data_IF_995111984481
#
_entry.id   IF_995111984481
#
_cell.length_a   1.000
_cell.length_b   1.000
_cell.length_c   1.000
_cell.angle_alpha   90.00
_cell.angle_beta   90.00
_cell.angle_gamma   90.00
#
_symmetry.space_group_name_H-M   'P 1'
#
loop_
_entity.id
_entity.type
_entity.pdbx_description
1 polymer ?
#
# COMPACT_ATOMS: atom_id res chain seq x y z
N UNK A 1 -46.37 0.98 13.20
CA UNK A 1 -45.22 2.72 13.62
C UNK A 1 -44.27 2.16 13.17
N UNK A 2 -43.39 3.07 11.93
CA UNK A 2 -41.24 2.21 12.01
C UNK A 2 -41.02 2.25 13.53
N UNK A 3 -40.41 1.89 13.87
CA UNK A 3 -39.59 2.46 14.83
C UNK A 3 -38.00 2.86 14.60
N UNK A 4 -37.65 4.22 15.20
CA UNK A 4 -36.88 4.77 14.60
C UNK A 4 -35.72 4.56 15.99
N UNK A 5 -34.54 3.63 15.79
CA UNK A 5 -33.58 3.89 16.87
C UNK A 5 -32.00 4.30 16.24
N UNK A 6 -31.89 5.38 16.80
CA UNK A 6 -30.87 6.45 16.88
C UNK A 6 -29.95 5.75 18.00
N UNK A 7 -28.93 4.86 17.02
CA UNK A 7 -27.57 4.74 17.94
C UNK A 7 -26.67 5.86 17.85
N UNK A 8 -26.46 6.34 18.45
CA UNK A 8 -25.01 7.45 18.61
C UNK A 8 -23.51 5.86 18.78
N UNK A 9 -23.51 5.81 17.78
CA UNK A 9 -21.95 5.34 17.71
C UNK A 9 -20.99 6.36 17.77
N UNK A 10 -20.97 6.49 19.29
CA UNK A 10 -19.58 7.55 19.16
C UNK A 10 -18.21 7.29 18.88
N UNK A 11 -17.64 7.39 17.85
CA UNK A 11 -16.30 6.62 18.13
C UNK A 11 -15.38 7.73 18.20
N UNK A 12 -14.78 8.22 19.18
CA UNK A 12 -14.22 9.16 19.81
C UNK A 12 -12.64 8.70 19.13
N UNK A 13 -11.92 9.22 18.32
CA UNK A 13 -10.82 8.71 17.83
C UNK A 13 -9.90 10.68 17.81
N UNK A 14 -8.85 10.88 18.68
CA UNK A 14 -8.48 12.05 18.59
C UNK A 14 -7.62 11.61 17.70
N UNK A 15 -7.59 12.88 16.39
CA UNK A 15 -6.34 13.16 15.33
C UNK A 15 -6.55 14.34 15.49
N UNK A 16 -5.15 14.88 15.82
CA UNK A 16 -4.51 16.48 15.61
C UNK A 16 -3.91 16.01 14.41
N UNK A 17 -4.61 16.95 13.42
CA UNK A 17 -3.62 16.71 12.17
C UNK A 17 -4.29 16.90 10.84
N UNK A 18 -4.07 17.80 9.89
CA UNK A 18 -4.91 17.82 9.05
C UNK A 18 -5.36 16.59 7.90
N UNK A 19 -6.40 16.46 7.41
CA UNK A 19 -7.52 15.59 7.58
C UNK A 19 -7.38 14.72 6.19
N UNK A 20 -7.34 13.45 5.90
CA UNK A 20 -7.86 12.54 5.11
C UNK A 20 -9.35 12.16 5.93
N UNK A 21 -10.24 12.27 4.82
CA UNK A 21 -11.54 12.27 5.46
C UNK A 21 -11.45 10.24 5.95
N UNK A 22 -11.41 10.11 6.85
CA UNK A 22 -11.73 8.60 6.74
C UNK A 22 -13.30 8.25 6.79
N UNK A 23 -13.35 7.50 5.94
CA UNK A 23 -14.85 7.40 6.12
C UNK A 23 -15.23 5.65 6.32
N UNK A 24 -16.63 5.19 7.32
CA UNK A 24 -16.52 3.78 7.41
C UNK A 24 -17.66 3.54 7.01
N UNK A 25 -17.55 1.97 6.24
CA UNK A 25 -19.12 1.22 5.95
C UNK A 25 -19.85 0.70 7.09
N UNK A 26 -21.06 1.04 7.01
CA UNK A 26 -21.82 0.55 8.36
C UNK A 26 -22.63 -0.57 8.35
N UNK A 27 -22.30 -1.61 8.90
CA UNK A 27 -22.94 -2.96 8.38
C UNK A 27 -23.55 -3.40 9.72
N UNK A 28 -25.17 -3.55 9.47
CA UNK A 28 -26.11 -4.22 10.61
C UNK A 28 -26.15 -5.39 10.13
N UNK A 29 -25.78 -6.34 11.15
CA UNK A 29 -26.25 -7.66 11.57
C UNK A 29 -27.38 -7.51 12.58
N UNK A 30 -28.67 -8.93 12.26
CA UNK A 30 -28.93 -8.92 12.82
C UNK A 30 -28.95 -10.82 12.99
N UNK A 31 -27.96 -11.72 12.55
CA UNK A 31 -28.22 -13.10 12.48
C UNK A 31 -29.26 -13.65 12.11
N UNK A 32 -29.73 -12.94 10.61
CA UNK A 32 -30.70 -13.43 9.34
C UNK A 32 -30.23 -12.93 8.94
N UNK A 33 -30.99 -13.85 7.44
CA UNK A 33 -30.83 -13.77 6.16
C UNK A 33 -31.65 -12.42 5.47
N UNK A 34 -32.09 -11.23 6.38
CA UNK A 34 -32.96 -9.73 6.08
C UNK A 34 -31.89 -8.68 5.97
N UNK A 35 -31.28 -9.05 5.56
CA UNK A 35 -30.17 -7.94 5.49
C UNK A 35 -30.27 -6.85 4.34
N UNK A 36 -31.55 -7.14 3.54
CA UNK A 36 -32.34 -6.42 2.95
C UNK A 36 -33.25 -5.14 3.07
N UNK A 37 -33.32 -5.65 4.70
CA UNK A 37 -34.55 -4.54 5.43
C UNK A 37 -33.93 -3.79 5.95
N UNK A 38 -32.37 -3.53 6.33
CA UNK A 38 -31.94 -2.62 7.17
C UNK A 38 -31.71 -1.86 5.91
N UNK A 39 -31.07 -0.36 6.59
CA UNK A 39 -30.87 1.04 5.76
C UNK A 39 -29.92 1.65 6.38
N UNK A 40 -28.44 1.90 6.57
CA UNK A 40 -27.93 2.83 7.22
C UNK A 40 -27.76 4.45 6.89
N UNK A 41 -27.63 5.65 7.22
CA UNK A 41 -27.77 6.68 6.24
C UNK A 41 -26.90 7.51 7.58
N UNK A 42 -25.93 8.43 7.19
CA UNK A 42 -25.15 8.20 5.85
C UNK A 42 -24.18 6.69 5.99
N UNK A 43 -23.97 6.08 4.24
CA UNK A 43 -23.56 4.96 4.47
C UNK A 43 -22.62 4.76 3.24
N UNK A 44 -21.20 5.08 2.76
CA UNK A 44 -20.33 5.35 4.02
C UNK A 44 -20.49 6.62 4.98
N UNK A 45 -20.25 6.75 5.97
CA UNK A 45 -19.90 7.68 6.83
C UNK A 45 -18.66 8.08 7.11
N UNK A 46 -18.28 9.37 7.70
CA UNK A 46 -17.21 10.29 7.69
C UNK A 46 -16.99 9.82 9.37
N UNK A 47 -15.82 10.27 9.93
CA UNK A 47 -15.58 10.00 11.05
C UNK A 47 -16.04 11.25 11.75
N UNK A 48 -16.67 11.06 13.20
CA UNK A 48 -17.38 11.57 14.32
C UNK A 48 -18.65 11.57 13.53
N UNK A 49 -19.45 11.05 12.36
CA UNK A 49 -20.81 11.23 12.05
C UNK A 49 -21.62 10.52 12.72
N UNK A 50 -23.35 10.62 12.84
CA UNK A 50 -23.83 10.24 13.46
C UNK A 50 -24.54 9.49 12.32
N UNK A 51 -24.85 7.91 12.39
CA UNK A 51 -24.98 6.58 11.86
C UNK A 51 -27.16 6.55 11.99
N UNK A 52 -27.77 7.20 11.09
CA UNK A 52 -29.32 6.72 11.41
C UNK A 52 -29.56 5.36 11.10
N UNK A 53 -29.65 4.40 11.92
CA UNK A 53 -29.99 3.08 11.17
C UNK A 53 -31.43 2.34 11.12
N UNK A 54 -32.02 2.33 10.16
CA UNK A 54 -33.53 1.98 10.13
C UNK A 54 -33.88 0.31 10.00
N UNK A 55 -34.89 -0.02 10.59
CA UNK A 55 -34.83 -1.58 10.07
C UNK A 55 -36.54 -1.21 10.15
N UNK A 56 -37.15 -2.35 8.93
CA UNK A 56 -38.50 -2.18 8.34
C UNK A 56 -39.33 -3.60 8.83
N UNK A 57 -38.72 -4.19 9.91
CA UNK A 57 -39.02 -5.38 10.53
C UNK A 57 -39.43 -5.52 12.10
N UNK A 58 -40.08 -6.65 12.24
CA UNK A 58 -40.28 -7.05 13.67
C UNK A 58 -39.36 -7.28 14.59
N UNK A 59 -37.78 -8.00 14.27
CA UNK A 59 -36.81 -7.89 14.85
C UNK A 59 -35.84 -7.07 16.17
N UNK A 60 -35.32 -7.58 16.83
CA UNK A 60 -34.44 -6.11 17.75
C UNK A 60 -33.24 -6.56 16.61
N UNK A 61 -32.18 -5.36 16.60
CA UNK A 61 -30.77 -5.20 16.34
C UNK A 61 -30.17 -5.39 17.50
N UNK A 62 -29.53 -7.10 17.09
CA UNK A 62 -28.63 -7.28 17.69
C UNK A 62 -27.21 -6.50 17.99
N UNK A 63 -26.56 -5.97 16.56
CA UNK A 63 -25.25 -5.59 16.93
C UNK A 63 -25.25 -4.64 15.56
N UNK A 64 -24.78 -3.58 15.91
CA UNK A 64 -24.04 -2.30 14.42
C UNK A 64 -22.69 -2.17 14.47
N UNK A 65 -21.74 -2.65 13.41
CA UNK A 65 -20.31 -2.20 13.32
C UNK A 65 -20.16 -1.56 12.01
N UNK A 66 -19.74 -0.28 12.81
CA UNK A 66 -18.62 0.48 11.65
C UNK A 66 -17.57 -0.35 11.37
N UNK A 67 -17.38 -0.45 9.87
CA UNK A 67 -16.00 -0.68 9.16
C UNK A 67 -15.37 0.22 8.44
N UNK A 68 -13.99 0.81 8.97
CA UNK A 68 -13.31 1.47 8.20
C UNK A 68 -13.36 1.44 6.88
N UNK A 69 -13.77 1.87 6.14
CA UNK A 69 -13.65 1.81 4.80
C UNK A 69 -11.93 2.30 4.29
N UNK A 70 -11.38 1.27 3.50
CA UNK A 70 -9.90 1.51 3.69
C UNK A 70 -9.38 2.27 2.38
N UNK A 71 -8.68 2.86 2.03
CA UNK A 71 -8.63 3.64 0.69
C UNK A 71 -7.96 2.78 -0.05
N UNK A 72 -8.11 2.93 -1.47
CA UNK A 72 -7.37 2.09 -2.67
C UNK A 72 -5.90 2.60 -2.41
N UNK A 73 -4.90 2.39 -3.61
CA UNK A 73 -3.35 2.76 -3.50
C UNK A 73 -3.81 3.84 -4.68
N UNK A 74 -4.68 3.52 -5.87
CA UNK A 74 -5.37 4.60 -6.99
C UNK A 74 -5.50 5.45 -6.67
N UNK A 75 -6.06 5.84 -5.27
CA UNK A 75 -6.43 7.01 -4.64
C UNK A 75 -6.10 7.61 -3.71
N UNK A 76 -4.41 7.20 -3.81
CA UNK A 76 -3.31 7.83 -2.85
C UNK A 76 -2.84 9.36 -2.78
N UNK A 77 -2.66 10.00 -1.77
CA UNK A 77 -2.21 11.14 -1.25
C UNK A 77 -0.84 11.54 -0.74
N UNK A 78 -0.50 12.17 -1.14
CA UNK A 78 1.26 12.61 -0.62
C UNK A 78 1.35 11.90 1.48
N UNK A 79 0.04 12.05 2.12
CA UNK A 79 -0.26 11.60 3.53
C UNK A 79 -0.35 10.29 3.07
N UNK A 80 0.21 9.72 2.16
CA UNK A 80 -0.26 8.09 2.31
C UNK A 80 1.57 7.41 2.55
N UNK A 81 2.01 8.29 2.05
CA UNK A 81 4.20 7.96 2.16
C UNK A 81 4.08 7.46 3.10
N UNK A 82 4.73 6.48 3.14
CA UNK A 82 5.16 5.54 4.30
C UNK A 82 4.43 4.45 4.93
N UNK A 83 2.82 4.41 4.42
CA UNK A 83 1.68 3.88 4.82
C UNK A 83 2.10 2.55 3.93
N UNK A 84 1.36 1.64 4.03
CA UNK A 84 1.76 0.07 3.43
C UNK A 84 0.21 -0.44 2.40
N UNK A 85 0.72 -0.36 1.41
CA UNK A 85 -0.30 -0.89 0.25
C UNK A 85 -0.40 -3.13 0.92
N UNK A 86 -1.31 -3.54 0.89
CA UNK A 86 -1.34 -5.18 0.72
C UNK A 86 -2.58 -5.18 -0.42
N UNK A 87 -2.13 -6.93 -0.52
CA UNK A 87 -2.41 -7.47 -1.76
C UNK A 87 -4.02 -7.29 -2.13
N UNK A 88 -4.53 -6.71 -1.57
CA UNK A 88 -6.36 -6.65 -1.99
C UNK A 88 -6.47 -5.22 -2.43
N UNK A 89 -4.99 -4.11 -2.65
CA UNK A 89 -4.69 -3.08 -3.38
C UNK A 89 -5.28 -1.62 -2.64
N UNK A 90 -5.26 -2.34 -1.25
CA UNK A 90 -5.74 -1.24 -0.26
C UNK A 90 -4.86 -0.55 0.68
N UNK A 91 -4.74 0.70 1.16
CA UNK A 91 -3.54 1.36 2.15
C UNK A 91 -4.30 0.94 3.65
N UNK A 92 -3.07 0.83 4.15
CA UNK A 92 -3.21 0.11 5.26
C UNK A 92 -1.87 1.03 6.93
N UNK A 93 -1.88 1.67 7.57
CA UNK A 93 -1.11 2.37 8.16
C UNK A 93 0.01 1.35 8.98
N UNK A 94 -0.59 0.31 9.21
CA UNK A 94 -0.05 -1.35 10.00
C UNK A 94 0.17 -2.12 9.20
N UNK A 95 0.82 -3.19 9.49
CA UNK A 95 0.51 -4.67 9.05
C UNK A 95 -0.73 -5.53 9.82
N UNK A 96 -1.07 -5.20 10.92
CA UNK A 96 -1.65 -5.42 11.75
C UNK A 96 -3.14 -5.22 11.61
N UNK A 97 -3.06 -3.60 11.20
CA UNK A 97 -4.84 -3.32 10.29
C UNK A 97 -5.04 -4.06 8.90
N UNK A 98 -4.01 -4.56 8.18
CA UNK A 98 -4.04 -5.25 7.23
C UNK A 98 -4.31 -6.40 7.58
N UNK A 99 -3.83 -7.20 8.22
CA UNK A 99 -4.07 -8.70 8.99
C UNK A 99 -5.49 -8.44 9.78
N UNK A 100 -5.85 -7.61 10.33
CA UNK A 100 -7.14 -7.28 11.00
C UNK A 100 -8.29 -7.49 9.72
N UNK A 101 -7.67 -6.39 8.64
CA UNK A 101 -8.72 -6.77 7.37
C UNK A 101 -8.69 -7.53 6.19
N UNK A 102 -8.44 -8.59 6.58
CA UNK A 102 -8.44 -10.34 6.47
C UNK A 102 -7.33 -10.12 5.37
N UNK A 103 -6.30 -9.24 5.06
CA UNK A 103 -5.23 -9.23 4.32
C UNK A 103 -3.87 -9.12 4.73
N UNK A 104 -2.65 -9.04 3.66
CA UNK A 104 -1.65 -9.24 3.49
C UNK A 104 -0.53 -7.72 3.37
N UNK A 105 0.08 -7.17 4.07
CA UNK A 105 0.71 -5.69 4.02
C UNK A 105 1.79 -6.18 2.87
N UNK A 106 2.17 -5.75 1.51
CA UNK A 106 2.93 -6.64 0.51
C UNK A 106 4.54 -5.61 0.13
N UNK A 107 3.93 -3.77 0.31
CA UNK A 107 4.61 -2.82 0.19
C UNK A 107 4.47 -1.64 0.76
N UNK A 108 5.85 -1.06 0.72
CA UNK A 108 5.74 0.32 1.63
C UNK A 108 5.72 1.58 0.37
N UNK A 109 4.54 1.96 0.26
CA UNK A 109 4.38 3.62 -0.21
C UNK A 109 5.56 4.45 -0.15
N UNK A 110 6.65 5.30 -1.06
CA UNK A 110 7.61 5.32 -1.37
C UNK A 110 7.60 7.01 -1.80
N UNK A 111 6.85 6.61 -3.08
CA UNK A 111 6.55 7.76 -3.58
C UNK A 111 5.09 7.99 -4.38
N UNK A 112 4.10 8.83 -4.19
CA UNK A 112 2.75 9.50 -4.47
C UNK A 112 2.85 10.66 -5.66
N UNK A 113 2.42 10.54 -6.88
CA UNK A 113 2.47 11.22 -7.86
C UNK A 113 2.80 11.17 -9.12
N UNK A 114 3.00 11.08 -10.36
CA UNK A 114 2.97 10.73 -11.58
C UNK A 114 3.87 10.32 -11.96
N UNK A 115 5.47 10.80 -11.88
CA UNK A 115 6.64 10.91 -12.14
C UNK A 115 7.07 8.63 -11.74
N UNK A 116 5.78 7.99 -12.03
CA UNK A 116 6.13 6.56 -12.02
C UNK A 116 6.74 5.71 -13.04
N UNK A 117 7.77 6.32 -14.13
CA UNK A 117 8.46 6.08 -15.29
C UNK A 117 7.28 4.67 -15.68
N UNK A 118 5.79 4.51 -15.30
CA UNK A 118 4.71 3.62 -16.32
C UNK A 118 3.70 4.35 -16.80
N UNK A 119 3.53 3.94 -17.95
CA UNK A 119 1.65 4.49 -18.91
C UNK A 119 0.72 3.71 -18.46
N UNK A 120 0.45 2.96 -17.53
CA UNK A 120 -0.46 2.32 -16.87
C UNK A 120 -0.73 2.64 -15.84
N UNK A 121 0.65 2.36 -14.57
CA UNK A 121 0.14 3.23 -13.20
C UNK A 121 0.72 4.19 -13.12
N UNK A 122 -0.16 5.49 -12.68
CA UNK A 122 0.87 7.02 -12.50
C UNK A 122 0.28 7.30 -11.85
N UNK A 123 -0.12 6.30 -10.26
CA UNK A 123 0.00 7.55 -9.31
C UNK A 123 0.56 7.44 -8.14
N UNK A 124 1.78 6.13 -8.09
CA UNK A 124 2.41 6.23 -7.30
C UNK A 124 3.63 4.90 -7.23
N UNK A 125 4.83 4.95 -6.84
CA UNK A 125 5.79 3.89 -6.14
C UNK A 125 5.87 3.49 -5.01
N UNK A 126 5.96 1.92 -4.95
CA UNK A 126 5.69 1.13 -3.29
C UNK A 126 7.37 0.58 -4.01
N UNK A 127 7.92 -0.13 -2.33
CA UNK A 127 8.98 -1.08 -2.84
C UNK A 127 8.42 -2.45 -2.01
N UNK A 128 8.73 -3.63 -2.14
CA UNK A 128 8.52 -4.70 -1.66
C UNK A 128 9.21 -4.61 -0.28
N UNK A 129 8.48 -4.92 0.86
CA UNK A 129 8.80 -5.41 2.55
C UNK A 129 10.20 -6.23 2.43
N UNK A 130 10.76 -6.70 2.01
CA UNK A 130 11.88 -7.58 1.75
C UNK A 130 12.67 -7.50 0.56
N UNK A 131 13.88 -7.70 0.65
CA UNK A 131 14.59 -7.94 -0.93
C UNK A 131 14.11 -9.18 -1.42
N UNK A 132 14.25 -9.60 -2.66
CA UNK A 132 14.19 -11.01 -3.16
C UNK A 132 15.33 -11.97 -2.56
N UNK A 133 15.20 -13.47 -2.59
CA UNK A 133 15.98 -13.97 -2.26
C UNK A 133 17.06 -14.09 -3.19
N UNK A 134 18.43 -13.63 -2.21
CA UNK A 134 19.64 -13.64 -2.79
C UNK A 134 20.04 -12.47 -3.90
N UNK A 135 21.31 -12.24 -4.27
CA UNK A 135 21.88 -11.58 -5.55
C UNK A 135 21.48 -12.85 -6.82
N UNK A 136 20.93 -11.89 -7.90
CA UNK A 136 20.63 -12.88 -9.16
C UNK A 136 21.39 -11.70 -10.50
N UNK A 137 21.56 -12.50 -11.34
CA UNK A 137 21.86 -11.90 -12.51
C UNK A 137 21.05 -10.71 -13.16
N UNK A 138 21.19 -9.69 -13.61
CA UNK A 138 19.97 -8.90 -14.53
C UNK A 138 18.65 -9.34 -14.98
N UNK A 139 19.00 -10.45 -15.97
CA UNK A 139 17.85 -11.17 -16.74
C UNK A 139 16.86 -11.74 -15.73
N UNK A 140 17.36 -13.00 -14.97
CA UNK A 140 16.93 -13.12 -13.67
C UNK A 140 15.93 -11.71 -12.92
N UNK A 141 16.55 -10.94 -12.47
CA UNK A 141 16.16 -9.65 -11.66
C UNK A 141 14.54 -9.49 -12.23
N UNK A 142 15.00 -8.77 -13.24
CA UNK A 142 13.83 -8.85 -14.05
C UNK A 142 12.75 -9.67 -14.52
N UNK A 143 12.95 -10.96 -14.36
CA UNK A 143 11.70 -11.79 -14.25
C UNK A 143 11.18 -12.49 -12.90
N UNK A 144 11.84 -12.49 -11.94
CA UNK A 144 11.80 -12.39 -10.72
C UNK A 144 11.35 -10.80 -9.93
N UNK A 145 11.18 -9.98 -10.15
CA UNK A 145 10.76 -8.56 -9.74
C UNK A 145 9.37 -8.51 -10.23
N UNK A 146 8.86 -9.01 -12.02
CA UNK A 146 8.28 -8.95 -12.26
C UNK A 146 6.74 -10.04 -11.65
N UNK A 147 7.53 -11.12 -11.13
CA UNK A 147 6.75 -12.26 -10.72
C UNK A 147 6.39 -11.73 -9.24
N UNK A 148 6.98 -11.14 -8.43
CA UNK A 148 6.70 -11.04 -7.21
C UNK A 148 5.46 -11.15 -6.53
N UNK A 149 5.18 -11.76 -5.37
CA UNK A 149 3.75 -12.16 -4.93
C UNK A 149 3.84 -11.67 -3.54
N UNK A 150 2.72 -11.62 -3.28
CA UNK A 150 1.37 -11.48 -3.71
C UNK A 150 1.47 -10.32 -4.63
N UNK A 151 0.30 -10.87 -5.87
CA UNK A 151 -0.16 -9.83 -6.89
C UNK A 151 -1.02 -8.69 -5.82
N UNK A 152 -0.91 -7.43 -6.58
CA UNK A 152 -2.00 -6.51 -5.82
C UNK A 152 -2.76 -6.12 -7.15
N UNK A 153 -4.00 -5.72 -6.18
CA UNK A 153 -4.71 -5.29 -7.36
C UNK A 153 -4.30 -4.12 -7.60
N UNK A 154 -5.16 -4.03 -9.20
CA UNK A 154 -4.53 -2.48 -9.84
C UNK A 154 -3.49 -2.07 -9.38
N UNK A 155 -2.34 -2.30 -9.56
CA UNK A 155 -0.75 -2.34 -9.74
C UNK A 155 -0.27 -3.29 -9.94
N UNK A 156 0.98 -3.36 -10.80
CA UNK A 156 1.93 -4.28 -11.03
C UNK A 156 3.38 -4.00 -10.61
N UNK A 157 4.34 -5.01 -10.11
CA UNK A 157 5.23 -5.64 -9.98
C UNK A 157 6.45 -5.38 -10.81
N UNK A 158 7.73 -4.79 -10.90
CA UNK A 158 8.69 -4.57 -11.94
C UNK A 158 9.83 -4.86 -10.87
N UNK A 159 11.34 -4.80 -11.69
CA UNK A 159 12.44 -4.49 -11.10
C UNK A 159 12.75 -3.18 -11.66
N UNK A 160 12.80 -1.85 -10.70
CA UNK A 160 12.81 -0.54 -10.45
C UNK A 160 13.85 -0.01 -11.85
N UNK A 161 13.38 0.87 -12.51
CA UNK A 161 13.87 1.50 -13.80
C UNK A 161 15.49 2.27 -12.94
N UNK A 162 16.12 3.10 -13.44
CA UNK A 162 16.73 4.05 -12.79
C UNK A 162 16.11 5.44 -12.65
N UNK A 163 15.01 5.72 -13.46
CA UNK A 163 14.31 7.03 -13.05
C UNK A 163 13.33 6.91 -11.68
N UNK A 164 12.97 5.42 -11.69
CA UNK A 164 12.08 5.00 -10.45
C UNK A 164 13.07 5.20 -9.37
N UNK A 165 14.71 4.69 -9.34
CA UNK A 165 14.82 4.82 -8.00
C UNK A 165 15.62 5.98 -7.53
N UNK A 166 15.74 6.91 -8.57
CA UNK A 166 15.90 8.49 -8.77
C UNK A 166 14.56 8.93 -7.71
N UNK A 167 13.56 8.65 -8.40
CA UNK A 167 12.12 9.32 -7.54
C UNK A 167 12.28 8.97 -6.62
N UNK A 168 12.23 7.30 -6.23
CA UNK A 168 12.09 6.88 -4.43
C UNK A 168 13.43 7.56 -3.83
N UNK A 169 14.28 7.55 -4.26
CA UNK A 169 15.62 8.16 -3.52
C UNK A 169 15.42 9.59 -3.26
N UNK A 170 14.84 10.27 -4.26
CA UNK A 170 14.54 11.84 -3.85
C UNK A 170 13.01 11.88 -2.72
N UNK A 171 11.84 10.95 -2.80
CA UNK A 171 11.10 11.15 -2.21
C UNK A 171 11.09 10.88 -0.66
N UNK A 172 11.85 9.89 -0.32
CA UNK A 172 12.47 9.34 0.80
C UNK A 172 13.20 10.19 1.86
N UNK A 173 14.02 11.56 1.35
CA UNK A 173 15.03 12.41 1.42
C UNK A 173 16.25 11.51 1.31
N UNK A 174 16.62 10.61 0.67
CA UNK A 174 17.50 10.25 0.23
C UNK A 174 17.97 8.61 0.45
N UNK A 175 19.18 8.32 0.13
CA UNK A 175 19.55 6.88 -0.01
C UNK A 175 19.32 5.62 1.33
N UNK A 176 20.24 6.81 2.12
CA UNK A 176 20.06 5.90 3.70
C UNK A 176 18.49 5.84 4.41
N UNK A 177 17.97 6.81 4.18
CA UNK A 177 16.55 6.95 4.99
C UNK A 177 15.73 6.06 3.76
N UNK A 178 15.33 5.69 2.68
CA UNK A 178 14.90 4.66 1.64
C UNK A 178 15.71 3.22 2.03
N UNK A 179 16.76 2.72 2.60
CA UNK A 179 17.51 1.67 2.58
C UNK A 179 17.07 1.21 4.02
N UNK A 180 16.76 2.29 4.85
CA UNK A 180 16.77 1.82 6.78
C UNK A 180 15.05 2.14 6.93
N UNK A 181 14.46 2.27 6.08
CA UNK A 181 12.94 3.09 6.49
C UNK A 181 12.23 1.58 6.75
N UNK A 182 12.18 0.22 6.46
CA UNK A 182 11.54 -0.61 6.62
C UNK A 182 11.14 -1.26 7.46
N UNK A 183 11.99 -1.51 8.35
CA UNK A 183 12.10 -2.73 9.59
C UNK A 183 10.89 -1.70 10.68
N UNK A 184 10.44 -0.26 10.24
CA UNK A 184 9.47 0.47 11.25
C UNK A 184 8.33 -0.27 11.02
N UNK A 185 8.33 -0.78 9.78
CA UNK A 185 6.97 -0.89 9.06
C UNK A 185 6.43 -2.77 9.01
N UNK A 186 7.84 -3.17 9.65
CA UNK A 186 7.84 -5.04 9.94
C UNK A 186 8.42 -5.53 8.40
N UNK A 187 8.70 -4.68 7.94
CA UNK A 187 9.83 -5.37 6.79
C UNK A 187 11.08 -5.34 6.82
N UNK A 188 11.86 -5.90 6.19
CA UNK A 188 13.88 -5.81 6.38
C UNK A 188 14.44 -4.53 5.59
N UNK A 189 15.08 -4.10 6.19
CA UNK A 189 15.80 -2.95 5.58
C UNK A 189 16.82 -3.57 4.60
N UNK A 190 16.78 -2.45 3.43
CA UNK A 190 17.73 -2.99 2.36
C UNK A 190 18.87 -3.19 2.56
N UNK A 191 20.42 -3.72 2.19
CA UNK A 191 21.51 -3.96 2.39
C UNK A 191 22.02 -2.82 1.74
N UNK A 192 23.18 -2.43 2.23
CA UNK A 192 24.42 -1.69 2.03
C UNK A 192 25.16 -2.58 0.78
N UNK A 193 24.66 -2.19 -0.45
CA UNK A 193 25.27 -3.33 -1.40
C UNK A 193 24.56 -2.66 -2.43
N UNK A 194 24.73 -3.12 -3.79
CA UNK A 194 24.54 -2.88 -4.88
C UNK A 194 22.91 -3.57 -5.32
N UNK A 195 22.43 -2.92 -5.85
CA UNK A 195 20.67 -3.26 -6.29
C UNK A 195 20.67 -2.83 -7.64
N UNK A 196 20.10 -3.95 -8.40
CA UNK A 196 20.03 -4.08 -9.77
C UNK A 196 18.66 -2.90 -10.13
N UNK A 197 18.96 -1.95 -11.21
CA UNK A 197 17.92 -1.28 -12.48
C UNK A 197 17.36 -2.17 -13.50
N UNK A 198 16.45 -2.04 -14.19
CA UNK A 198 15.75 -2.61 -15.05
C UNK A 198 16.65 -1.71 -16.67
N UNK A 199 17.35 -0.75 -16.47
CA UNK A 199 17.49 0.53 -17.05
C UNK A 199 18.80 -0.18 -17.69
N UNK A 200 19.23 -0.65 -18.90
CA UNK A 200 20.52 -0.90 -20.04
C UNK A 200 21.20 0.46 -19.33
N UNK A 201 22.12 0.12 -19.58
CA UNK A 201 23.63 0.64 -19.98
C UNK A 201 24.31 0.59 -21.52
N UNK A 202 24.07 -0.67 -21.53
CA UNK A 202 24.60 -1.50 -23.09
C UNK A 202 24.40 -2.63 -23.33
N UNK A 203 24.80 -3.12 -24.49
CA UNK A 203 24.14 -4.46 -24.71
C UNK A 203 24.75 -5.27 -23.32
N UNK A 204 25.83 -5.64 -23.13
CA UNK A 204 26.49 -6.62 -21.99
C UNK A 204 26.51 -5.66 -20.84
N UNK A 205 25.93 -4.43 -20.34
CA UNK A 205 25.80 -3.67 -18.97
C UNK A 205 24.46 -3.62 -19.05
N UNK A 206 24.19 -3.21 -17.78
CA UNK A 206 22.64 -2.43 -16.98
C UNK A 206 23.45 -1.72 -15.64
N UNK A 207 22.67 -0.52 -15.48
CA UNK A 207 22.65 -0.15 -14.31
C UNK A 207 22.39 -0.56 -13.18
N UNK A 208 23.30 0.31 -11.38
CA UNK A 208 22.56 0.16 -10.73
C UNK A 208 22.66 0.97 -9.62
N UNK A 209 22.64 0.77 -8.13
CA UNK A 209 22.48 1.65 -7.40
C UNK A 209 23.81 1.21 -6.05
N UNK A 210 24.53 1.77 -5.92
CA UNK A 210 25.01 1.10 -4.66
C UNK A 210 24.66 1.95 -3.11
N UNK A 211 24.04 1.34 -2.55
CA UNK A 211 22.81 1.99 -1.14
C UNK A 211 23.82 1.95 -0.09
N UNK A 212 25.51 1.20 -0.26
CA UNK A 212 26.51 1.50 0.57
C UNK A 212 27.45 2.65 0.15
N UNK A 213 27.36 3.23 -0.70
CA UNK A 213 28.07 4.78 -1.13
C UNK A 213 26.84 5.50 -1.87
N UNK A 214 25.94 5.58 -2.32
CA UNK A 214 24.70 6.79 -2.50
C UNK A 214 24.82 6.89 -3.58
N UNK A 215 25.56 6.08 -4.80
CA UNK A 215 25.79 6.49 -5.95
C UNK A 215 25.67 5.77 -7.22
N UNK A 216 25.33 5.98 -8.70
CA UNK A 216 24.89 5.34 -9.48
C UNK A 216 26.47 4.46 -10.38
N UNK A 217 26.05 3.04 -10.41
CA UNK A 217 27.60 2.88 -11.06
C UNK A 217 26.69 1.68 -12.54
N UNK A 218 27.28 1.10 -13.18
CA UNK A 218 27.09 -0.11 -14.28
C UNK A 218 28.27 -0.96 -14.43
N UNK A 219 27.37 -2.66 -14.22
CA UNK A 219 28.25 -3.75 -14.67
C UNK A 219 27.40 -4.67 -15.22
N UNK A 220 28.47 -5.71 -15.82
CA UNK A 220 28.19 -6.63 -16.17
C UNK A 220 27.21 -6.94 -15.69
N UNK A 221 26.06 -7.83 -17.14
CA UNK A 221 24.70 -8.23 -16.41
C UNK A 221 24.35 -10.12 -15.82
N UNK A 222 25.59 -10.16 -15.87
CA UNK A 222 25.96 -11.42 -15.61
C UNK A 222 26.18 -11.74 -14.27
N UNK A 223 26.68 -10.68 -13.50
CA UNK A 223 26.62 -10.64 -12.22
C UNK A 223 25.43 -10.66 -11.23
N UNK A 224 25.95 -11.14 -10.06
CA UNK A 224 25.40 -11.25 -8.98
C UNK A 224 24.40 -9.96 -8.23
N UNK A 225 23.35 -9.02 -8.28
CA UNK A 225 23.24 -8.28 -7.38
C UNK A 225 21.89 -7.78 -6.59
N UNK A 226 21.50 -7.07 -5.69
CA UNK A 226 20.59 -7.29 -5.21
C UNK A 226 19.31 -7.30 -5.71
N UNK A 227 18.14 -7.50 -5.27
CA UNK A 227 16.84 -7.28 -6.25
C UNK A 227 15.85 -6.72 -4.95
N UNK A 228 15.06 -5.26 -5.37
CA UNK A 228 13.85 -5.21 -4.40
C UNK A 228 13.09 -4.99 -5.60
N UNK A 229 11.65 -5.83 -5.62
CA UNK A 229 10.87 -5.31 -6.41
C UNK A 229 10.39 -4.08 -6.05
N UNK A 230 9.79 -3.24 -7.37
CA UNK A 230 8.61 -2.19 -7.07
C UNK A 230 7.27 -2.75 -7.79
N UNK A 231 6.35 -2.02 -6.98
CA UNK A 231 5.25 -1.57 -7.40
C UNK A 231 4.39 -0.49 -7.74
N UNK A 232 4.63 -0.38 -8.89
CA UNK A 232 3.71 0.94 -9.60
C UNK A 232 1.82 0.56 -9.60
N UNK A 233 1.42 1.61 -9.03
CA UNK A 233 0.22 1.79 -8.55
C UNK A 233 -0.55 2.93 -9.41
#
# INVERSE_FOLDING_TARGET
MKKIFSILALLLMTAVGATAQTTYTVTVKDGTEDAARWSATPNPAGEGQSVTVKYDGKKKVKRVTAVKKEKAAAAATAEDQGKLIAANGNIYDTQAAATAAGTTAVAKIIYVGSSTDNSTYTHGLALALTDESGTMNWSTAQTTAAAHTPTVTDASWMLPSKDQWETMISAADGYTALRDGFSSVGGTNMQADHYWSSTEFGTYSAWYYDFGKGDWDYGSKDYGRYVRACLAF
#
